data_IF_467696355679
#
_entry.id   IF_467696355679
#
_cell.length_a   1.000
_cell.length_b   1.000
_cell.length_c   1.000
_cell.angle_alpha   90.00
_cell.angle_beta   90.00
_cell.angle_gamma   90.00
#
_symmetry.space_group_name_H-M   'P 1'
#
loop_
_entity.id
_entity.type
_entity.pdbx_description
1 polymer ?
#
# COMPACT_ATOMS: atom_id res chain seq x y z
N UNK A 1 -11.35 -39.67 -5.40
CA UNK A 1 -12.21 -38.60 -4.56
C UNK A 1 -11.40 -38.05 -3.15
N UNK A 2 -10.80 -39.23 -2.52
CA UNK A 2 -10.09 -38.38 -1.49
C UNK A 2 -8.74 -37.69 -1.42
N UNK A 3 -8.12 -38.42 -2.96
CA UNK A 3 -6.87 -37.93 -3.35
C UNK A 3 -6.89 -36.74 -3.74
N UNK A 4 -7.79 -36.66 -4.46
CA UNK A 4 -8.59 -34.82 -4.92
C UNK A 4 -8.47 -33.95 -3.81
N UNK A 5 -9.41 -34.14 -2.59
CA UNK A 5 -9.60 -33.38 -2.11
C UNK A 5 -8.17 -33.10 -0.63
N UNK A 6 -7.36 -33.96 -0.63
CA UNK A 6 -6.32 -33.98 0.13
C UNK A 6 -5.38 -32.94 -0.92
N UNK A 7 -5.30 -32.73 -2.29
CA UNK A 7 -4.30 -31.84 -2.79
C UNK A 7 -5.20 -30.60 -2.77
N UNK A 8 -6.01 -30.14 -2.62
CA UNK A 8 -6.99 -29.13 -2.51
C UNK A 8 -6.47 -28.24 -1.37
N UNK A 9 -6.67 -29.20 -0.50
CA UNK A 9 -6.34 -28.68 1.39
C UNK A 9 -5.25 -27.91 1.14
N UNK A 10 -3.94 -29.05 0.75
CA UNK A 10 -2.66 -28.79 1.06
C UNK A 10 -2.15 -27.27 -0.16
N UNK A 11 -2.84 -26.89 -1.35
CA UNK A 11 -2.79 -25.80 -1.73
C UNK A 11 -3.76 -24.98 -1.04
N UNK A 12 -4.42 -24.85 -0.15
CA UNK A 12 -5.23 -23.95 0.32
C UNK A 12 -4.48 -23.50 1.51
N UNK A 13 -3.67 -24.35 2.03
CA UNK A 13 -2.74 -23.36 3.49
C UNK A 13 -1.23 -23.36 3.02
N UNK A 14 -1.05 -23.52 1.76
CA UNK A 14 0.02 -22.63 1.33
C UNK A 14 -0.15 -21.43 1.18
N UNK A 15 -1.34 -20.70 0.19
CA UNK A 15 -2.00 -19.15 0.33
C UNK A 15 -2.27 -18.69 1.33
N UNK A 16 -2.47 -19.57 2.69
CA UNK A 16 -3.21 -18.86 3.86
C UNK A 16 -2.16 -17.79 4.28
N UNK A 17 -0.71 -17.87 3.85
CA UNK A 17 0.16 -17.02 4.45
C UNK A 17 0.39 -15.43 3.68
N UNK A 18 -0.14 -15.22 2.86
CA UNK A 18 -0.39 -13.81 2.42
C UNK A 18 -1.95 -12.93 3.17
N UNK A 19 -2.59 -13.62 3.74
CA UNK A 19 -3.35 -13.08 4.07
C UNK A 19 -3.26 -12.01 5.28
N UNK A 20 -2.38 -11.98 5.81
CA UNK A 20 -1.94 -10.72 7.33
C UNK A 20 -0.76 -10.13 6.36
N UNK A 21 -0.51 -10.09 5.56
CA UNK A 21 0.29 -9.66 4.67
C UNK A 21 0.30 -8.30 4.65
N UNK A 22 0.29 -7.18 6.25
CA UNK A 22 0.05 -5.91 5.90
C UNK A 22 -0.52 -5.56 6.97
N UNK A 23 0.03 -4.14 7.55
CA UNK A 23 -0.53 -3.25 9.05
C UNK A 23 -1.77 -3.39 8.59
N UNK A 24 -2.65 -3.02 9.69
CA UNK A 24 -4.12 -2.95 9.65
C UNK A 24 -4.31 -0.98 9.58
N UNK A 25 -5.27 -0.85 9.02
CA UNK A 25 -5.44 0.62 8.91
C UNK A 25 -5.57 1.50 9.47
N UNK A 26 -5.90 0.83 10.58
CA UNK A 26 -5.71 1.97 12.16
C UNK A 26 -4.19 2.08 13.00
N UNK A 27 -3.73 0.37 12.36
CA UNK A 27 -2.16 0.82 12.68
C UNK A 27 -1.17 1.37 12.45
N UNK A 28 -1.69 1.76 10.98
CA UNK A 28 -0.80 3.31 9.98
C UNK A 28 -0.92 4.86 11.01
N UNK A 29 -1.72 4.63 12.06
CA UNK A 29 -1.52 5.45 12.76
C UNK A 29 -0.21 6.07 13.56
N UNK A 30 0.31 5.44 13.73
CA UNK A 30 1.56 5.37 14.71
C UNK A 30 2.72 6.32 13.19
N UNK A 31 2.32 6.06 12.06
CA UNK A 31 3.01 6.45 10.74
C UNK A 31 2.70 8.35 10.67
N UNK A 32 1.43 8.39 11.28
CA UNK A 32 1.27 9.52 10.87
C UNK A 32 1.83 10.94 12.21
N UNK A 33 2.64 10.43 12.68
CA UNK A 33 3.77 11.87 13.25
C UNK A 33 4.13 12.36 12.46
N UNK A 34 4.61 13.73 12.37
CA UNK A 34 5.04 14.82 11.33
C UNK A 34 6.86 13.81 11.41
N UNK A 35 7.42 13.64 12.26
CA UNK A 35 8.74 12.99 12.27
C UNK A 35 8.85 11.54 11.37
N UNK A 36 7.94 10.88 11.19
CA UNK A 36 7.84 9.34 10.31
C UNK A 36 7.19 9.94 8.85
N UNK A 37 7.11 10.93 8.31
CA UNK A 37 6.46 11.55 6.79
C UNK A 37 7.49 11.01 6.05
N UNK A 38 7.54 10.61 5.01
CA UNK A 38 8.25 10.49 4.24
C UNK A 38 8.57 11.36 3.77
N UNK A 39 7.52 12.23 3.08
CA UNK A 39 7.64 12.92 2.76
C UNK A 39 7.89 14.44 4.05
N UNK A 40 9.16 15.50 3.77
CA UNK A 40 9.82 16.36 4.66
C UNK A 40 8.43 17.95 4.55
N UNK A 41 7.95 18.00 2.77
CA UNK A 41 7.28 19.29 2.51
C UNK A 41 6.32 18.68 1.42
N UNK A 42 4.92 19.03 2.11
CA UNK A 42 3.69 18.35 1.13
C UNK A 42 4.13 19.10 -0.29
N UNK A 43 3.96 20.15 0.19
CA UNK A 43 3.60 21.10 -1.18
C UNK A 43 4.71 21.00 -2.37
N UNK A 44 5.98 21.09 -2.10
CA UNK A 44 7.14 20.31 -2.42
C UNK A 44 7.12 19.28 -3.15
N UNK A 45 6.60 18.03 -2.72
CA UNK A 45 6.10 17.01 -2.82
C UNK A 45 4.97 16.93 -3.84
N UNK A 46 3.45 17.58 -3.76
CA UNK A 46 2.50 17.79 -4.64
C UNK A 46 3.30 18.43 -6.24
N UNK A 47 4.35 19.22 -5.86
CA UNK A 47 4.35 20.16 -6.95
C UNK A 47 5.28 19.53 -8.53
N UNK A 48 5.99 18.93 -7.57
CA UNK A 48 6.90 17.80 -8.05
C UNK A 48 6.53 16.71 -9.22
N UNK A 49 5.07 15.91 -7.90
CA UNK A 49 3.96 15.28 -9.04
C UNK A 49 3.14 15.42 -10.18
N UNK A 50 2.72 16.73 -9.86
CA UNK A 50 2.14 17.49 -10.62
C UNK A 50 3.04 17.40 -12.28
N UNK A 51 4.28 18.10 -12.22
CA UNK A 51 5.07 18.25 -12.68
C UNK A 51 5.47 16.76 -13.47
N UNK A 52 5.70 15.63 -12.86
CA UNK A 52 5.94 14.60 -13.43
C UNK A 52 4.53 13.63 -14.35
N UNK A 53 3.58 13.73 -13.58
CA UNK A 53 2.60 13.37 -14.11
C UNK A 53 2.23 14.47 -15.54
N UNK A 54 2.05 15.26 -15.50
CA UNK A 54 1.57 16.50 -16.61
C UNK A 54 3.42 15.79 -17.78
N UNK A 55 4.26 15.52 -17.69
CA UNK A 55 5.09 15.07 -18.61
C UNK A 55 4.87 13.66 -19.27
N UNK A 56 4.82 12.81 -18.25
CA UNK A 56 4.29 11.68 -18.29
C UNK A 56 2.98 11.40 -19.05
N UNK A 57 2.14 12.44 -19.68
CA UNK A 57 0.38 12.38 -19.61
C UNK A 57 -0.02 11.14 -19.05
N UNK A 58 0.03 11.19 -17.60
CA UNK A 58 -0.58 10.08 -16.73
C UNK A 58 -1.13 10.24 -15.30
N UNK A 59 -2.04 9.72 -15.47
CA UNK A 59 -2.97 10.34 -13.86
C UNK A 59 -2.89 9.56 -13.24
N UNK A 60 -3.17 10.31 -11.59
CA UNK A 60 -3.23 9.28 -10.32
C UNK A 60 -1.46 9.36 -9.86
N UNK A 61 -2.00 10.50 -8.44
CA UNK A 61 -1.15 10.67 -7.59
C UNK A 61 0.18 9.52 -7.36
N UNK A 62 1.44 9.74 -6.56
CA UNK A 62 2.24 8.93 -5.59
C UNK A 62 1.39 7.93 -4.21
N UNK A 63 0.13 7.38 -4.70
CA UNK A 63 -0.92 7.08 -3.42
C UNK A 63 0.55 6.26 -2.74
N UNK A 64 0.45 6.53 -1.38
CA UNK A 64 0.74 6.11 -0.38
C UNK A 64 2.38 6.72 -0.11
N UNK A 65 2.29 8.12 0.44
CA UNK A 65 3.74 8.84 0.78
C UNK A 65 4.16 9.39 2.50
N UNK A 66 3.03 8.08 3.41
CA UNK A 66 2.63 8.92 4.64
C UNK A 66 1.86 8.15 5.34
N UNK A 67 1.56 8.92 6.55
CA UNK A 67 0.21 8.21 7.41
C UNK A 67 -0.90 8.97 7.39
N UNK A 68 -1.81 8.24 7.40
CA UNK A 68 -3.15 8.62 7.26
C UNK A 68 -4.15 7.45 6.28
N UNK A 69 -5.12 7.83 5.72
CA UNK A 69 -6.10 6.60 5.49
C UNK A 69 -5.84 6.00 3.80
N UNK A 70 -4.26 6.64 3.39
CA UNK A 70 -3.50 6.64 2.16
C UNK A 70 -4.85 6.85 1.18
N UNK A 71 -5.99 7.60 1.09
CA UNK A 71 -6.50 7.65 0.04
C UNK A 71 -6.12 8.73 -0.77
N UNK A 72 -6.06 8.35 -2.25
CA UNK A 72 -5.94 9.71 -3.45
C UNK A 72 -7.24 10.02 -3.74
#
# INVERSE_FOLDING_TARGET
>A
MIRTFGLFAVTALLCAGCASMGVEPWERDILAKDAMQLTTDELEAATDDHIYFSKEASSGGRGFGGGGCGCN
#
